data_IF_667667551060
#
_entry.id   IF_667667551060
#
_cell.length_a   1.000
_cell.length_b   1.000
_cell.length_c   1.000
_cell.angle_alpha   90.00
_cell.angle_beta   90.00
_cell.angle_gamma   90.00
#
_symmetry.space_group_name_H-M   'P 1'
#
loop_
_entity.id
_entity.type
_entity.pdbx_description
1 polymer ?
#
# COMPACT_ATOMS: atom_id res chain seq x y z
N UNK A 1 -5.74 -15.39 -20.81
CA UNK A 1 -5.47 -15.42 -19.28
C UNK A 1 -4.65 -16.16 -18.81
N UNK A 2 -3.68 -15.39 -17.90
CA UNK A 2 -2.75 -16.23 -17.37
C UNK A 2 -3.80 -16.56 -16.13
N UNK A 3 -3.63 -18.20 -16.19
CA UNK A 3 -4.60 -18.46 -14.61
C UNK A 3 -3.21 -18.38 -13.46
N UNK A 4 -3.36 -17.06 -12.77
CA UNK A 4 -2.97 -16.96 -11.54
C UNK A 4 -3.75 -18.27 -10.22
N UNK A 5 -3.46 -19.49 -10.65
CA UNK A 5 -3.91 -20.61 -10.30
C UNK A 5 -2.31 -21.12 -10.08
N UNK A 6 -1.60 -21.24 -8.60
CA UNK A 6 -2.69 -21.22 -7.34
C UNK A 6 -1.51 -21.08 -6.48
N UNK A 7 -0.64 -19.98 -5.71
CA UNK A 7 0.43 -20.68 -4.74
C UNK A 7 -0.12 -19.58 -3.64
N UNK A 8 -1.41 -19.23 -3.75
CA UNK A 8 -1.82 -19.16 -2.65
C UNK A 8 -2.32 -19.36 -1.52
N UNK A 9 -1.77 -19.26 -0.19
CA UNK A 9 -2.05 -20.00 0.99
C UNK A 9 -3.23 -19.35 1.68
N UNK A 10 -3.89 -19.81 2.16
CA UNK A 10 -5.32 -19.60 3.71
C UNK A 10 -4.06 -19.22 4.79
N UNK A 11 -4.66 -18.49 5.73
CA UNK A 11 -3.98 -17.73 6.70
C UNK A 11 -3.31 -19.71 7.91
N UNK A 12 -4.08 -20.69 7.34
CA UNK A 12 -3.96 -21.98 7.75
C UNK A 12 -2.98 -22.71 7.27
N UNK A 13 -2.68 -22.59 5.75
CA UNK A 13 -1.51 -22.87 5.09
C UNK A 13 -0.17 -22.39 5.29
N UNK A 14 -1.11 -20.83 5.65
CA UNK A 14 0.89 -20.25 5.36
C UNK A 14 1.02 -20.45 7.00
N UNK A 15 0.49 -20.37 8.16
CA UNK A 15 0.64 -20.81 9.42
C UNK A 15 1.66 -22.55 9.41
N UNK A 16 1.11 -23.19 8.63
CA UNK A 16 1.90 -24.40 8.47
C UNK A 16 3.02 -24.64 7.53
N UNK A 17 3.32 -23.42 6.55
CA UNK A 17 4.44 -23.60 6.33
C UNK A 17 5.72 -22.64 6.79
N UNK A 18 5.18 -21.45 7.62
CA UNK A 18 5.76 -21.15 8.93
C UNK A 18 6.44 -21.80 9.79
N UNK A 19 5.84 -23.36 10.72
CA UNK A 19 5.53 -23.91 11.05
C UNK A 19 5.36 -23.57 12.48
N UNK A 20 4.26 -22.38 12.08
CA UNK A 20 4.23 -21.36 13.26
C UNK A 20 2.22 -21.30 13.66
N UNK A 21 1.55 -20.44 14.31
CA UNK A 21 0.32 -20.59 14.59
C UNK A 21 -0.69 -19.84 13.58
N UNK A 22 -1.42 -20.16 13.42
CA UNK A 22 -3.05 -19.24 12.62
C UNK A 22 -3.09 -17.65 13.63
N UNK A 23 -3.04 -17.51 14.45
CA UNK A 23 -2.61 -16.22 15.53
C UNK A 23 -1.39 -15.62 15.00
N UNK A 24 -0.01 -16.15 15.17
CA UNK A 24 1.26 -15.57 14.84
C UNK A 24 1.32 -15.03 13.40
N UNK A 25 0.54 -15.82 12.39
CA UNK A 25 0.53 -14.85 11.04
C UNK A 25 -0.41 -13.89 11.04
N UNK A 26 -1.51 -13.78 12.12
CA UNK A 26 -1.97 -12.85 12.12
C UNK A 26 -1.29 -11.74 12.35
N UNK A 27 -0.50 -11.73 13.25
CA UNK A 27 0.28 -10.84 14.06
C UNK A 27 0.75 -10.07 13.28
N UNK A 28 1.46 -10.51 11.95
CA UNK A 28 2.75 -10.37 11.17
C UNK A 28 2.50 -9.16 10.45
N UNK A 29 2.18 -7.74 10.87
CA UNK A 29 1.67 -6.53 9.96
C UNK A 29 2.56 -6.49 8.64
N UNK A 30 3.50 -6.66 8.79
CA UNK A 30 4.15 -6.22 7.95
C UNK A 30 4.47 -7.38 6.66
N UNK A 31 3.88 -8.16 7.01
CA UNK A 31 3.77 -9.69 6.07
C UNK A 31 2.38 -9.17 4.49
N UNK A 32 2.99 -9.53 3.50
CA UNK A 32 1.92 -8.74 2.55
C UNK A 32 0.75 -10.21 2.17
N UNK A 33 -0.57 -9.71 2.42
CA UNK A 33 -1.54 -10.39 2.34
C UNK A 33 -1.89 -9.90 1.17
N UNK A 34 -3.35 -10.89 0.74
CA UNK A 34 -4.40 -10.11 -0.92
C UNK A 34 -5.40 -10.67 0.34
N UNK A 35 -6.52 -9.64 -0.37
CA UNK A 35 -7.80 -9.52 -0.11
C UNK A 35 -8.69 -10.82 -1.02
N UNK A 36 -8.79 -11.61 -0.27
CA UNK A 36 -9.89 -12.78 -1.44
C UNK A 36 -11.85 -11.86 -1.16
N UNK A 37 -12.28 -12.45 -2.33
CA UNK A 37 -13.92 -12.63 -2.10
C UNK A 37 -13.93 -13.45 -0.61
N UNK A 38 -14.70 -12.57 0.02
CA UNK A 38 -15.28 -12.49 1.43
C UNK A 38 -14.33 -12.24 2.65
N UNK A 39 -13.07 -11.58 2.32
CA UNK A 39 -12.64 -10.48 3.36
C UNK A 39 -11.32 -11.63 3.91
N UNK A 40 -11.21 -12.65 3.48
CA UNK A 40 -10.14 -13.80 4.13
C UNK A 40 -9.08 -13.43 2.95
N UNK A 41 -7.92 -13.10 4.24
CA UNK A 41 -6.39 -13.04 4.09
C UNK A 41 -5.83 -13.88 2.77
N UNK A 42 -5.65 -13.81 1.97
CA UNK A 42 -4.60 -14.72 1.03
C UNK A 42 -3.46 -14.12 1.39
N UNK A 43 -2.16 -14.95 1.27
CA UNK A 43 -0.72 -15.15 1.27
C UNK A 43 -0.10 -16.29 0.14
N UNK A 44 0.66 -14.99 -0.63
CA UNK A 44 1.80 -15.62 -1.69
C UNK A 44 3.21 -16.37 -1.26
N UNK A 45 3.33 -17.49 -1.62
CA UNK A 45 4.55 -18.17 -1.38
C UNK A 45 5.74 -17.65 -1.72
N UNK A 46 5.92 -17.06 -2.99
CA UNK A 46 7.08 -15.54 -3.23
C UNK A 46 7.15 -14.57 -1.95
N UNK A 47 6.04 -14.47 -1.88
CA UNK A 47 6.03 -12.94 -0.99
C UNK A 47 6.42 -13.46 0.36
N UNK A 48 6.06 -15.05 1.35
CA UNK A 48 6.37 -15.51 2.30
C UNK A 48 8.35 -15.72 2.35
N UNK A 49 8.40 -16.21 0.94
CA UNK A 49 10.28 -16.17 1.57
C UNK A 49 10.51 -14.86 1.05
N UNK A 50 10.31 -14.15 0.23
CA UNK A 50 10.89 -12.52 0.57
C UNK A 50 10.74 -11.88 1.68
N UNK A 51 9.71 -12.16 2.36
CA UNK A 51 9.35 -11.63 3.69
C UNK A 51 10.43 -12.40 4.63
N UNK A 52 10.84 -13.67 4.69
CA UNK A 52 11.76 -14.10 5.44
C UNK A 52 13.42 -13.66 5.12
N UNK A 53 13.14 -13.73 3.97
CA UNK A 53 14.44 -13.17 3.24
C UNK A 53 14.95 -12.05 3.79
N UNK A 54 14.27 -11.06 3.76
CA UNK A 54 14.02 -9.64 3.73
C UNK A 54 14.19 -9.13 5.42
N UNK A 55 14.13 -10.19 6.52
CA UNK A 55 13.63 -10.47 7.86
C UNK A 55 15.20 -10.87 8.17
N UNK A 56 15.97 -11.58 7.74
CA UNK A 56 17.32 -11.76 7.90
C UNK A 56 17.98 -10.69 7.30
N UNK A 57 17.91 -10.04 6.80
CA UNK A 57 18.21 -8.62 5.99
C UNK A 57 18.50 -7.54 7.09
N UNK A 58 17.36 -7.74 8.16
CA UNK A 58 17.10 -6.67 8.80
C UNK A 58 15.93 -5.66 8.12
N UNK A 59 15.45 -5.92 6.91
CA UNK A 59 14.14 -4.85 6.36
C UNK A 59 13.15 -4.92 7.27
N UNK A 60 12.70 -3.68 7.06
CA UNK A 60 11.35 -3.50 7.90
C UNK A 60 10.22 -2.17 7.38
N UNK A 61 9.23 -2.57 7.58
CA UNK A 61 8.38 -1.06 7.08
C UNK A 61 8.20 -1.14 5.13
N UNK A 62 8.47 -0.27 4.87
CA UNK A 62 8.22 0.09 3.65
C UNK A 62 9.85 -0.71 2.44
N UNK A 63 11.03 -0.79 2.85
CA UNK A 63 11.91 -1.33 2.49
C UNK A 63 11.31 -2.90 1.84
N UNK A 64 10.82 -3.61 3.44
CA UNK A 64 10.48 -5.17 3.57
C UNK A 64 9.11 -5.77 2.65
N UNK A 65 8.05 -3.92 2.64
CA UNK A 65 7.17 -4.06 1.77
C UNK A 65 7.22 -4.50 0.39
N UNK A 66 8.28 -3.38 0.13
CA UNK A 66 8.95 -3.80 -1.28
C UNK A 66 9.75 -4.89 -2.11
N UNK A 67 10.31 -5.16 -1.39
CA UNK A 67 10.65 -6.91 -1.43
C UNK A 67 9.49 -7.98 -1.66
N UNK A 68 8.79 -7.80 -1.31
CA UNK A 68 7.60 -8.47 -1.21
C UNK A 68 6.61 -8.41 -1.96
N UNK A 69 6.51 -7.16 -2.90
CA UNK A 69 5.48 -6.71 -3.68
C UNK A 69 5.92 -6.96 -5.43
N UNK A 70 7.54 -6.86 -5.22
CA UNK A 70 8.53 -7.00 -6.25
C UNK A 70 8.29 -8.61 -6.50
N UNK A 71 8.47 -9.55 -5.72
CA UNK A 71 8.59 -10.83 -5.43
C UNK A 71 6.87 -11.57 -5.52
N UNK A 72 6.06 -10.57 -5.84
CA UNK A 72 4.85 -10.92 -5.47
C UNK A 72 4.82 -10.71 -7.41
N UNK A 73 5.17 -9.07 -7.92
CA UNK A 73 5.07 -8.91 -9.48
C UNK A 73 5.83 -10.16 -9.99
N UNK A 74 7.03 -10.38 -9.85
CA UNK A 74 7.47 -11.09 -10.51
C UNK A 74 6.67 -12.97 -10.38
N UNK A 75 6.17 -13.04 -9.59
CA UNK A 75 5.68 -14.70 -9.52
C UNK A 75 4.18 -14.44 -10.09
N UNK A 76 3.92 -13.55 -11.25
CA UNK A 76 2.76 -12.78 -11.68
C UNK A 76 3.26 -12.44 -13.00
N UNK A 77 4.51 -12.56 -13.45
CA UNK A 77 4.74 -12.77 -14.90
C UNK A 77 5.04 -10.91 -15.22
N UNK A 78 4.89 -9.92 -14.27
CA UNK A 78 4.86 -8.94 -14.15
C UNK A 78 6.19 -8.15 -14.30
N UNK A 79 7.31 -9.01 -14.06
CA UNK A 79 8.75 -7.87 -13.70
C UNK A 79 8.99 -7.80 -15.24
N UNK A 80 8.73 -7.79 -16.85
CA UNK A 80 8.70 -7.19 -17.60
C UNK A 80 7.86 -5.74 -18.10
N UNK A 81 6.56 -6.48 -17.53
CA UNK A 81 5.62 -4.94 -17.19
C UNK A 81 6.20 -3.70 -16.27
N UNK A 82 6.82 -4.12 -15.56
CA UNK A 82 7.39 -2.99 -14.51
C UNK A 82 8.74 -2.20 -14.61
N UNK A 83 9.25 -3.37 -15.58
CA UNK A 83 10.44 -2.33 -16.27
C UNK A 83 10.12 -1.45 -16.95
N UNK A 84 9.14 -1.82 -18.23
CA UNK A 84 8.53 -1.58 -19.36
C UNK A 84 7.59 0.02 -18.97
N UNK A 85 7.32 -0.49 -17.68
CA UNK A 85 6.38 0.82 -16.91
C UNK A 85 7.52 1.83 -16.31
N UNK A 86 8.63 1.51 -15.74
CA UNK A 86 9.86 2.29 -15.47
C UNK A 86 10.32 2.59 -16.50
N UNK A 87 10.52 2.45 -17.62
CA UNK A 87 11.28 2.71 -18.91
C UNK A 87 10.03 3.83 -19.28
N UNK A 88 9.09 3.42 -19.66
CA UNK A 88 7.86 4.11 -20.00
C UNK A 88 7.29 5.16 -18.57
N UNK A 89 8.18 5.74 -17.56
CA UNK A 89 7.77 6.84 -17.04
C UNK A 89 8.26 7.96 -17.92
N UNK A 90 7.43 8.32 -18.63
CA UNK A 90 6.79 9.80 -19.37
C UNK A 90 7.01 10.91 -18.27
N UNK A 91 7.91 11.90 -19.12
CA UNK A 91 8.48 12.80 -18.07
C UNK A 91 7.10 13.67 -17.77
N UNK A 92 7.56 13.89 -16.05
CA UNK A 92 6.39 14.78 -15.69
C UNK A 92 6.14 15.80 -16.38
N UNK A 93 4.90 15.66 -16.04
CA UNK A 93 4.37 16.96 -16.99
C UNK A 93 4.28 17.80 -15.75
N UNK A 94 5.35 18.60 -15.29
CA UNK A 94 5.12 20.47 -14.78
C UNK A 94 3.63 20.73 -14.80
N UNK A 95 3.34 20.42 -13.49
CA UNK A 95 1.88 21.08 -13.69
C UNK A 95 2.11 22.70 -13.35
N UNK A 96 1.61 23.75 -14.46
CA UNK A 96 2.29 24.95 -14.28
C UNK A 96 1.39 25.48 -12.50
N UNK A 97 2.11 26.66 -11.90
CA UNK A 97 1.89 26.81 -10.46
C UNK A 97 0.36 27.15 -10.97
N UNK A 98 -0.19 27.40 -9.77
CA UNK A 98 -1.94 28.00 -10.05
C UNK A 98 -2.07 29.21 -10.18
N UNK A 99 -2.39 29.76 -11.00
CA UNK A 99 -2.69 31.24 -11.31
C UNK A 99 -3.12 32.74 -10.23
N UNK A 100 -2.33 32.80 -9.73
CA UNK A 100 -2.67 33.85 -8.72
C UNK A 100 -3.96 34.79 -9.20
N UNK A 101 -4.89 34.83 -9.93
CA UNK A 101 -6.03 35.06 -10.05
C UNK A 101 -7.19 34.93 -9.50
N UNK A 102 -7.75 33.48 -8.79
CA UNK A 102 -7.88 33.28 -7.90
C UNK A 102 -8.51 34.06 -6.61
N UNK A 103 -7.15 34.36 -6.00
CA UNK A 103 -7.57 34.93 -4.36
C UNK A 103 -7.89 36.57 -4.54
N UNK A 104 -8.99 36.38 -4.85
CA UNK A 104 -10.25 37.71 -4.09
C UNK A 104 -10.56 37.96 -3.21
N UNK A 105 -9.89 38.80 -1.99
CA UNK A 105 -10.24 38.72 -1.01
C UNK A 105 -11.08 39.32 -0.53
N UNK A 106 -12.46 38.45 0.33
CA UNK A 106 -13.98 38.98 0.41
C UNK A 106 -13.46 39.77 1.43
N UNK A 107 -13.24 40.97 1.47
CA UNK A 107 -13.19 42.36 2.40
C UNK A 107 -14.23 42.10 3.39
N UNK A 108 -13.98 42.33 4.87
CA UNK A 108 -14.93 42.76 6.00
C UNK A 108 -16.30 43.93 5.52
N UNK A 109 -17.25 43.53 5.55
CA UNK A 109 -18.13 44.25 6.37
C UNK A 109 -18.49 44.26 7.93
N UNK A 110 -17.10 45.36 8.40
CA UNK A 110 -17.32 45.62 9.45
C UNK A 110 -18.64 45.98 10.45
N UNK A 111 -19.73 45.79 11.19
CA UNK A 111 -20.60 46.49 12.19
C UNK A 111 -20.90 45.66 13.09
N UNK A 112 -20.25 46.07 14.34
CA UNK A 112 -20.04 45.90 15.78
C UNK A 112 -20.87 47.65 16.57
N UNK A 113 -21.89 48.27 16.80
CA UNK A 113 -21.51 47.86 18.24
C UNK A 113 -22.52 48.04 19.44
N UNK A 114 -22.36 47.57 20.68
CA UNK A 114 -23.29 47.72 21.75
C UNK A 114 -24.18 47.60 22.31
N UNK A 115 -25.00 47.02 23.00
CA UNK A 115 -25.50 47.31 24.71
C UNK A 115 -25.82 46.20 25.62
N UNK A 116 -25.60 45.54 26.65
CA UNK A 116 -25.68 45.34 27.57
C UNK A 116 -27.86 45.20 28.24
N UNK A 117 -27.71 43.95 28.79
CA UNK A 117 -27.61 43.95 29.62
C UNK A 117 -29.51 43.29 30.20
N UNK A 118 -30.19 43.10 31.61
CA UNK A 118 -30.31 41.61 31.78
C UNK A 118 -31.96 41.58 32.27
N UNK A 119 -32.45 40.01 32.58
CA UNK A 119 -32.64 39.70 33.23
C UNK A 119 -33.05 38.55 33.20
#
# INVERSE_FOLDING_TARGET
MIEITQELMTPQETARWFRRSPSWVRQQTDLLRVGAVGGQPLYHVRACRAYVLGRLCRLSGAALRRVQIDALADACGLEATHRLLRDAEIPEVKQPPPSEDDYAPRAAATAAPTSIEPS
#
